data_IF_355166020736
#
_entry.id   IF_355166020736
#
_cell.length_a   1.000
_cell.length_b   1.000
_cell.length_c   1.000
_cell.angle_alpha   90.00
_cell.angle_beta   90.00
_cell.angle_gamma   90.00
#
_symmetry.space_group_name_H-M   'P 1'
#
loop_
_entity.id
_entity.type
_entity.pdbx_description
1 polymer ?
#
# COMPACT_ATOMS: atom_id res chain seq x y z
N UNK A 1 -15.58 13.06 12.76
CA UNK A 1 -15.66 13.46 14.22
C UNK A 1 -16.88 12.98 14.34
N UNK A 2 -17.44 11.41 15.34
CA UNK A 2 -18.60 10.93 15.21
C UNK A 2 -19.72 11.71 15.71
N UNK A 3 -21.08 11.97 15.42
CA UNK A 3 -21.72 12.88 15.85
C UNK A 3 -23.28 12.16 15.87
N UNK A 4 -23.44 12.39 17.17
CA UNK A 4 -24.88 11.69 17.97
C UNK A 4 -25.89 12.30 16.98
N UNK A 5 -27.21 11.55 16.36
CA UNK A 5 -28.30 12.16 15.79
C UNK A 5 -29.53 11.44 16.34
N UNK A 6 -30.42 12.17 16.08
CA UNK A 6 -32.07 11.54 16.90
C UNK A 6 -33.17 12.50 16.15
N UNK A 7 -33.94 11.47 15.77
CA UNK A 7 -34.87 11.23 15.22
C UNK A 7 -36.47 11.16 15.79
N UNK A 8 -37.35 12.06 15.51
CA UNK A 8 -38.88 11.49 16.53
C UNK A 8 -39.69 10.81 15.33
N UNK A 9 -39.55 9.58 16.37
CA UNK A 9 -40.94 8.61 15.37
C UNK A 9 -41.70 8.66 15.93
N UNK A 10 -42.92 9.51 17.45
CA UNK A 10 -44.36 9.17 17.64
C UNK A 10 -44.97 9.28 16.84
N UNK A 11 -44.98 10.01 15.66
CA UNK A 11 -46.30 10.48 14.78
C UNK A 11 -46.69 8.83 13.84
N UNK A 12 -45.41 7.57 13.76
CA UNK A 12 -45.77 6.71 13.60
C UNK A 12 -46.08 5.05 14.38
N UNK A 13 -46.01 5.73 15.32
CA UNK A 13 -46.55 4.79 16.87
C UNK A 13 -47.97 3.75 16.37
N UNK A 14 -47.41 2.18 16.58
CA UNK A 14 -48.48 1.42 16.24
C UNK A 14 -48.58 1.08 14.56
N UNK A 15 -47.81 1.61 13.69
CA UNK A 15 -47.86 1.43 12.08
C UNK A 15 -46.39 0.50 11.87
N UNK A 16 -46.54 -0.24 10.94
CA UNK A 16 -45.47 -0.49 10.32
C UNK A 16 -44.63 0.37 9.35
N UNK A 17 -43.49 0.67 9.61
CA UNK A 17 -42.85 1.50 8.40
C UNK A 17 -41.27 1.10 8.38
N UNK A 18 -41.18 1.89 7.37
CA UNK A 18 -39.50 1.55 6.65
C UNK A 18 -38.90 2.56 7.31
N UNK A 19 -37.61 2.81 7.47
CA UNK A 19 -36.59 3.73 8.18
C UNK A 19 -35.39 3.52 7.05
N UNK A 20 -35.18 4.90 6.23
CA UNK A 20 -34.41 4.56 5.16
C UNK A 20 -33.55 5.40 5.35
N UNK A 21 -32.00 5.45 5.11
CA UNK A 21 -30.71 6.92 4.74
C UNK A 21 -30.59 6.76 3.52
N UNK A 22 -30.71 7.96 3.10
CA UNK A 22 -30.72 8.46 1.75
C UNK A 22 -29.68 9.70 1.97
N UNK A 23 -28.00 9.21 1.10
CA UNK A 23 -27.27 10.68 0.92
C UNK A 23 -27.42 10.75 -0.11
N UNK A 24 -27.53 12.15 -0.66
CA UNK A 24 -27.95 13.64 -1.49
C UNK A 24 -25.69 13.76 -1.55
N UNK A 25 -25.13 13.75 -2.37
CA UNK A 25 -23.92 14.71 -2.19
C UNK A 25 -24.24 15.89 -3.60
N UNK A 26 -23.89 17.43 -3.56
CA UNK A 26 -23.56 18.15 -4.37
C UNK A 26 -22.53 17.98 -5.71
N UNK A 27 -22.96 18.45 -6.90
CA UNK A 27 -22.02 18.03 -8.01
C UNK A 27 -20.21 18.25 -8.24
N UNK A 28 -20.46 19.85 -7.05
CA UNK A 28 -19.44 20.65 -6.96
C UNK A 28 -18.34 20.42 -6.17
N UNK A 29 -18.77 19.96 -4.68
CA UNK A 29 -17.74 19.74 -3.30
C UNK A 29 -17.91 18.33 -3.36
N UNK A 30 -16.55 17.91 -3.38
CA UNK A 30 -15.96 16.66 -2.90
C UNK A 30 -16.06 16.81 -1.36
N UNK A 31 -16.79 15.84 -1.12
CA UNK A 31 -17.24 15.14 0.58
C UNK A 31 -16.31 13.97 0.89
N UNK A 32 -16.40 13.24 2.20
CA UNK A 32 -15.84 12.25 2.53
C UNK A 32 -17.04 11.23 3.04
N UNK A 33 -17.76 11.60 2.60
CA UNK A 33 -19.16 10.76 2.55
C UNK A 33 -19.78 10.80 3.65
N UNK A 34 -20.81 9.89 4.87
CA UNK A 34 -21.39 9.57 5.53
C UNK A 34 -21.13 8.27 6.09
N UNK A 35 -20.32 8.12 7.23
CA UNK A 35 -20.89 6.84 7.92
C UNK A 35 -21.87 6.82 9.05
N UNK A 36 -22.53 5.84 9.33
CA UNK A 36 -23.59 5.93 10.32
C UNK A 36 -23.71 4.06 10.98
N UNK A 37 -23.74 4.73 12.08
CA UNK A 37 -23.23 3.64 13.12
C UNK A 37 -23.95 3.41 14.45
N UNK A 38 -24.01 2.36 15.47
CA UNK A 38 -24.95 2.15 16.59
C UNK A 38 -26.43 3.03 15.98
N UNK A 39 -27.04 2.40 15.80
CA UNK A 39 -28.03 2.07 15.59
C UNK A 39 -29.45 1.79 16.53
N UNK A 40 -29.85 2.57 17.26
CA UNK A 40 -31.26 2.33 18.19
C UNK A 40 -32.44 2.84 18.09
N UNK A 41 -33.31 1.98 18.49
CA UNK A 41 -35.16 2.29 18.44
C UNK A 41 -35.26 1.87 19.75
N UNK A 42 -34.86 2.18 20.64
CA UNK A 42 -35.37 1.96 22.05
C UNK A 42 -36.69 1.01 22.29
N UNK A 43 -37.65 1.94 21.55
CA UNK A 43 -39.41 1.52 22.34
C UNK A 43 -39.60 0.32 21.46
N UNK A 44 -39.04 -0.03 20.66
CA UNK A 44 -39.02 -1.35 19.81
C UNK A 44 -37.77 -2.62 20.23
N UNK A 45 -37.02 -1.87 21.18
CA UNK A 45 -35.41 -3.09 21.69
C UNK A 45 -34.70 -3.12 20.66
N UNK A 46 -34.83 -2.16 19.31
CA UNK A 46 -33.86 -2.50 17.99
C UNK A 46 -32.49 -1.85 18.55
N UNK A 47 -31.80 -2.63 18.15
CA UNK A 47 -30.29 -2.04 18.31
C UNK A 47 -29.31 -3.12 17.31
N UNK A 48 -28.34 -2.11 16.62
CA UNK A 48 -27.34 -2.47 15.61
C UNK A 48 -26.48 -1.43 15.57
N UNK A 49 -24.99 -2.54 15.62
CA UNK A 49 -23.80 -2.03 15.63
C UNK A 49 -23.24 -1.88 14.61
N UNK A 50 -23.47 -2.42 13.32
CA UNK A 50 -23.29 -3.16 12.31
C UNK A 50 -22.06 -3.83 11.79
N UNK A 51 -21.53 -4.28 12.78
CA UNK A 51 -20.18 -5.15 13.05
C UNK A 51 -21.21 -6.87 12.65
N UNK A 52 -22.81 -7.11 13.09
CA UNK A 52 -23.03 -8.78 12.62
C UNK A 52 -23.16 -8.51 11.30
N UNK A 53 -23.15 -7.83 10.12
CA UNK A 53 -23.20 -8.38 8.87
C UNK A 53 -24.46 -7.16 8.61
N UNK A 54 -24.91 -7.36 7.38
CA UNK A 54 -26.13 -6.74 7.13
C UNK A 54 -27.58 -7.14 7.17
N UNK A 55 -27.74 -7.79 8.18
CA UNK A 55 -29.13 -8.85 8.20
C UNK A 55 -29.83 -7.62 9.04
N UNK A 56 -31.36 -7.60 7.90
CA UNK A 56 -32.02 -6.18 8.16
C UNK A 56 -32.05 -5.08 7.28
N UNK A 57 -30.71 -5.01 6.70
CA UNK A 57 -30.61 -3.69 5.84
C UNK A 57 -31.09 -4.18 4.64
N UNK A 58 -31.27 -3.70 3.81
CA UNK A 58 -31.12 -3.73 2.14
C UNK A 58 -29.81 -1.97 1.89
N UNK A 59 -28.86 -2.65 1.43
CA UNK A 59 -28.13 -1.88 0.78
C UNK A 59 -27.70 -1.43 -0.51
N UNK A 60 -28.31 -0.20 -0.62
CA UNK A 60 -28.37 0.20 -1.73
C UNK A 60 -27.72 1.60 -2.14
N UNK A 61 -26.72 1.32 -2.74
CA UNK A 61 -25.22 2.30 -2.89
C UNK A 61 -24.60 2.83 -1.14
N UNK A 62 -24.88 1.84 -0.23
CA UNK A 62 -24.32 2.09 0.90
C UNK A 62 -23.32 0.66 0.75
N UNK A 63 -22.77 0.16 1.77
CA UNK A 63 -21.46 -0.39 1.71
C UNK A 63 -21.47 -0.93 3.39
N UNK A 64 -21.16 -1.73 3.87
CA UNK A 64 -20.66 -1.90 5.21
C UNK A 64 -19.04 -2.58 5.30
N UNK A 65 -18.29 -1.33 6.06
CA UNK A 65 -17.01 -1.39 6.38
C UNK A 65 -16.48 -1.17 7.12
N UNK A 66 -15.25 -1.67 7.74
CA UNK A 66 -14.62 -1.26 8.92
C UNK A 66 -13.83 -0.18 8.30
N UNK A 67 -13.25 0.38 9.75
CA UNK A 67 -12.53 1.72 9.81
C UNK A 67 -10.71 1.11 9.56
N UNK A 68 -10.97 0.35 8.63
CA UNK A 68 -9.50 -0.24 8.20
C UNK A 68 -9.26 -0.03 6.76
N UNK A 69 -8.27 0.68 6.23
CA UNK A 69 -8.11 1.26 5.13
C UNK A 69 -6.67 0.40 4.71
N UNK A 70 -6.10 -0.54 3.87
CA UNK A 70 -5.26 -1.00 3.67
C UNK A 70 -4.46 -0.42 2.74
N UNK A 71 -2.80 0.04 3.26
CA UNK A 71 -1.95 0.89 2.60
C UNK A 71 -1.33 0.29 1.57
N UNK A 72 -1.41 0.34 0.58
CA UNK A 72 -0.48 -0.62 -0.35
C UNK A 72 0.65 0.46 -1.09
N UNK A 73 1.47 -0.22 -1.47
CA UNK A 73 2.92 0.45 -2.22
C UNK A 73 3.35 -0.24 -3.38
N UNK A 74 3.89 0.48 -4.06
CA UNK A 74 4.63 0.23 -5.59
C UNK A 74 6.33 0.39 -4.94
N UNK A 75 6.86 -0.50 -5.02
CA UNK A 75 8.60 -0.45 -4.81
C UNK A 75 8.85 -0.59 -6.11
N UNK A 76 9.98 0.23 -6.73
CA UNK A 76 10.68 0.08 -8.01
C UNK A 76 12.28 0.35 -7.51
N UNK A 77 12.87 0.35 -8.59
CA UNK A 77 14.44 0.57 -8.40
C UNK A 77 15.09 0.68 -9.70
N UNK A 78 16.05 1.62 -10.09
CA UNK A 78 16.63 1.65 -11.24
C UNK A 78 18.04 1.40 -10.63
N UNK A 79 18.84 0.42 -11.07
CA UNK A 79 20.21 0.64 -10.96
C UNK A 79 21.12 1.20 -12.18
N UNK A 80 21.80 2.31 -12.52
CA UNK A 80 22.48 2.87 -13.27
C UNK A 80 24.02 3.08 -13.16
N UNK A 81 24.36 2.08 -14.49
CA UNK A 81 25.72 1.53 -14.02
C UNK A 81 26.52 3.07 -14.80
N UNK A 82 27.56 3.14 -14.04
CA UNK A 82 28.02 4.56 -14.12
C UNK A 82 29.09 4.50 -15.43
N UNK A 83 30.31 2.85 -15.45
CA UNK A 83 30.85 2.98 -16.66
C UNK A 83 30.34 2.26 -17.70
N UNK A 84 28.97 1.63 -17.72
CA UNK A 84 27.95 1.24 -19.16
C UNK A 84 26.73 1.54 -18.86
N UNK A 85 25.82 2.56 -18.89
CA UNK A 85 24.87 3.28 -18.82
C UNK A 85 23.83 2.28 -19.66
N UNK A 86 24.39 1.67 -20.61
CA UNK A 86 23.00 0.58 -21.56
C UNK A 86 22.77 0.12 -20.95
N UNK A 87 23.79 -0.91 -20.06
CA UNK A 87 23.26 -2.31 -18.67
C UNK A 87 22.51 -1.68 -18.06
N UNK A 88 22.08 -0.16 -17.49
CA UNK A 88 21.37 0.12 -16.18
C UNK A 88 20.15 -0.48 -16.94
N UNK A 89 19.04 -1.01 -15.46
CA UNK A 89 17.92 -1.67 -15.45
C UNK A 89 17.30 -0.99 -14.22
N UNK A 90 15.32 -1.07 -15.08
CA UNK A 90 14.63 -0.60 -13.85
C UNK A 90 13.83 -1.43 -13.61
N UNK A 91 13.86 -2.29 -12.53
CA UNK A 91 13.13 -3.30 -11.82
C UNK A 91 11.88 -3.13 -10.57
N UNK A 92 10.70 -3.47 -10.79
CA UNK A 92 9.34 -3.63 -9.98
C UNK A 92 9.78 -4.71 -8.53
N UNK A 93 10.04 -4.58 -7.54
CA UNK A 93 9.78 -5.10 -5.94
C UNK A 93 8.65 -5.43 -5.56
N UNK A 94 8.29 -4.41 -5.82
CA UNK A 94 6.52 -4.42 -5.18
C UNK A 94 5.60 -3.94 -5.71
N UNK A 95 4.48 -4.60 -6.57
CA UNK A 95 4.09 -3.72 -7.85
C UNK A 95 2.36 -3.70 -7.36
N UNK A 96 1.32 -3.11 -8.53
CA UNK A 96 0.21 -2.36 -8.05
C UNK A 96 -0.94 -3.78 -7.84
N UNK A 97 -0.97 -4.62 -7.58
CA UNK A 97 -1.28 -5.92 -7.43
C UNK A 97 -0.87 -6.86 -6.37
N UNK A 98 0.10 -6.64 -5.93
CA UNK A 98 0.91 -7.38 -4.38
C UNK A 98 0.37 -6.57 -3.38
N UNK A 99 -0.27 -7.55 -2.43
CA UNK A 99 -0.50 -7.02 -0.85
C UNK A 99 0.75 -7.34 -0.48
N UNK A 100 2.02 -7.52 -0.29
CA UNK A 100 3.07 -6.95 0.20
C UNK A 100 3.36 -5.20 0.48
N UNK A 101 3.73 -5.06 1.73
CA UNK A 101 3.42 -4.01 1.85
C UNK A 101 5.50 -3.34 1.94
N UNK A 102 6.40 -4.04 2.55
CA UNK A 102 7.19 -4.02 3.02
C UNK A 102 8.39 -5.20 2.18
N UNK A 103 9.65 -4.90 2.33
CA UNK A 103 10.82 -6.12 1.82
C UNK A 103 11.93 -5.44 2.06
N UNK A 104 12.95 -6.41 1.82
CA UNK A 104 14.07 -6.55 1.53
C UNK A 104 15.00 -6.82 0.46
N UNK A 105 15.61 -5.96 -0.23
CA UNK A 105 16.51 -6.71 -1.44
C UNK A 105 17.82 -6.35 -1.46
N UNK A 106 18.63 -7.30 -1.67
CA UNK A 106 20.27 -6.99 -1.75
C UNK A 106 20.51 -6.87 -2.93
N UNK A 107 21.08 -5.56 -3.57
CA UNK A 107 21.73 -4.68 -4.43
C UNK A 107 23.54 -4.96 -4.37
N UNK A 108 24.08 -5.21 -5.45
CA UNK A 108 25.29 -5.32 -6.01
C UNK A 108 25.64 -3.74 -6.20
N UNK A 109 26.75 -3.32 -5.89
CA UNK A 109 26.88 -2.02 -6.49
C UNK A 109 28.86 -1.90 -7.01
N UNK A 110 29.05 -1.39 -8.07
CA UNK A 110 30.10 -0.89 -8.13
C UNK A 110 30.71 0.01 -7.68
N UNK A 111 31.63 0.77 -7.83
CA UNK A 111 32.45 2.42 -8.06
C UNK A 111 31.99 3.07 -9.13
N UNK A 112 30.80 4.09 -8.43
CA UNK A 112 30.57 5.07 -9.70
C UNK A 112 28.61 4.40 -9.93
N UNK A 113 28.49 3.44 -9.92
CA UNK A 113 27.14 2.76 -9.85
C UNK A 113 25.91 3.71 -8.94
N UNK A 114 24.91 4.02 -9.75
CA UNK A 114 23.97 4.60 -8.47
C UNK A 114 22.86 3.69 -8.38
N UNK A 115 21.98 3.67 -7.32
CA UNK A 115 20.56 2.77 -6.87
C UNK A 115 19.71 4.03 -6.82
N UNK A 116 18.61 4.14 -7.81
CA UNK A 116 17.60 5.15 -7.51
C UNK A 116 16.42 3.74 -6.65
N UNK A 117 16.08 4.51 -5.70
CA UNK A 117 14.58 3.79 -5.05
C UNK A 117 13.42 4.30 -5.64
N UNK A 118 12.47 4.20 -5.93
CA UNK A 118 10.90 4.91 -6.03
C UNK A 118 10.14 4.23 -4.90
N UNK A 119 9.33 4.98 -3.81
CA UNK A 119 8.34 3.94 -3.49
C UNK A 119 7.16 5.30 -3.30
N UNK A 120 6.24 5.07 -4.28
CA UNK A 120 5.28 5.21 -4.47
C UNK A 120 4.05 4.14 -3.35
N UNK A 121 3.09 5.14 -2.72
CA UNK A 121 2.01 5.13 -2.04
C UNK A 121 1.45 5.27 -2.96
N UNK A 122 0.08 4.31 -3.53
CA UNK A 122 -1.25 3.47 -3.50
C UNK A 122 -2.40 3.31 -3.00
N UNK A 123 -3.35 4.09 -3.02
CA UNK A 123 -4.88 3.90 -2.12
C UNK A 123 -5.69 5.21 -2.87
N UNK A 124 -6.79 4.83 -3.31
CA UNK A 124 -7.61 5.73 -4.00
C UNK A 124 -8.78 5.54 -2.88
N UNK A 125 -8.53 4.88 -1.67
CA UNK A 125 -9.44 4.86 -0.46
C UNK A 125 -9.32 6.03 0.24
N UNK A 126 -8.21 6.89 0.68
CA UNK A 126 -8.01 7.76 1.53
C UNK A 126 -6.87 9.01 1.16
N UNK A 127 -7.08 10.33 1.43
CA UNK A 127 -6.02 11.21 1.24
C UNK A 127 -4.99 11.54 2.15
N UNK A 128 -5.27 10.89 3.21
CA UNK A 128 -3.98 10.55 3.68
C UNK A 128 -2.69 10.41 3.44
N UNK A 129 -1.39 11.25 3.81
CA UNK A 129 -0.53 10.46 3.32
C UNK A 129 -0.11 9.13 3.74
N UNK A 130 0.61 8.38 3.21
CA UNK A 130 1.22 7.29 3.39
C UNK A 130 2.48 7.78 4.15
N UNK A 131 3.16 6.33 5.12
CA UNK A 131 4.30 6.81 5.78
C UNK A 131 5.37 5.54 5.66
N UNK A 132 6.31 5.55 4.94
CA UNK A 132 7.44 4.26 4.91
C UNK A 132 8.33 4.76 5.54
N UNK A 133 9.20 3.43 6.43
CA UNK A 133 10.61 3.66 6.29
C UNK A 133 11.67 2.88 5.80
N UNK A 134 12.98 3.55 5.10
CA UNK A 134 14.03 3.11 4.73
C UNK A 134 15.54 2.65 5.41
N UNK A 135 15.88 1.93 4.90
CA UNK A 135 17.44 1.59 5.54
C UNK A 135 18.34 0.88 5.28
N UNK A 136 19.27 1.44 4.46
CA UNK A 136 20.09 0.63 4.01
C UNK A 136 21.52 0.08 4.92
N UNK A 137 22.43 -1.21 4.71
CA UNK A 137 23.18 -1.62 5.56
C UNK A 137 24.16 -2.42 4.46
N UNK A 138 25.75 -1.99 4.28
CA UNK A 138 26.45 -2.85 4.08
C UNK A 138 26.63 -4.36 4.39
N UNK A 139 26.59 -5.20 3.48
CA UNK A 139 26.27 -6.71 3.39
C UNK A 139 27.75 -6.75 3.01
N UNK A 140 28.80 -6.78 3.41
CA UNK A 140 30.65 -7.27 3.28
C UNK A 140 31.05 -6.56 2.37
N UNK A 141 32.19 -6.27 2.36
CA UNK A 141 33.54 -5.89 1.76
C UNK A 141 34.01 -6.54 0.37
N UNK A 142 33.99 -6.08 -0.80
CA UNK A 142 34.34 -7.20 -1.72
C UNK A 142 36.13 -7.61 -1.35
N UNK A 143 36.38 -8.46 -1.29
CA UNK A 143 38.09 -9.07 -1.11
C UNK A 143 38.80 -8.43 -2.45
N UNK A 144 39.91 -8.05 -1.74
CA UNK A 144 40.32 -7.01 -2.88
C UNK A 144 41.02 -7.60 -4.19
N UNK A 145 41.11 -7.63 -5.24
CA UNK A 145 41.13 -8.66 -6.75
C UNK A 145 42.72 -9.04 -6.15
N UNK A 146 42.88 -10.49 -6.28
CA UNK A 146 44.34 -11.47 -6.36
C UNK A 146 44.99 -11.19 -7.90
N UNK A 147 45.34 -9.98 -7.99
CA UNK A 147 45.93 -10.23 -9.66
C UNK A 147 47.40 -10.94 -8.92
N UNK A 148 47.26 -12.51 -9.31
CA UNK A 148 48.44 -13.33 -9.64
C UNK A 148 48.69 -13.35 -11.23
N UNK A 149 49.87 -12.22 -11.29
CA UNK A 149 50.81 -12.63 -12.37
C UNK A 149 51.25 -14.03 -12.42
N UNK A 150 50.95 -14.48 -13.63
CA UNK A 150 51.64 -15.96 -14.11
C UNK A 150 52.54 -15.27 -14.76
N UNK A 151 53.64 -15.26 -14.30
CA UNK A 151 55.36 -15.64 -15.25
C UNK A 151 55.72 -16.59 -15.89
N UNK A 152 55.28 -16.74 -17.35
CA UNK A 152 55.40 -18.07 -18.03
C UNK A 152 57.02 -18.22 -18.00
N UNK A 153 56.99 -19.49 -17.75
CA UNK A 153 58.73 -19.62 -17.81
C UNK A 153 59.00 -20.48 -19.28
N UNK A 154 60.18 -20.04 -19.44
CA UNK A 154 60.84 -20.71 -20.79
C UNK A 154 61.15 -21.62 -21.12
N UNK A 155 60.77 -22.28 -22.54
CA UNK A 155 61.02 -22.89 -23.37
C UNK A 155 62.51 -23.61 -23.50
N UNK A 156 63.59 -23.76 -23.31
CA UNK A 156 64.73 -24.08 -24.11
C UNK A 156 64.59 -24.77 -25.31
N UNK A 157 65.56 -24.45 -26.14
CA UNK A 157 65.72 -24.39 -27.76
C UNK A 157 66.33 -26.28 -27.45
N UNK A 158 66.06 -27.35 -28.58
CA UNK A 158 66.60 -28.33 -29.03
C UNK A 158 67.09 -28.02 -30.51
N UNK A 159 68.57 -28.75 -30.42
CA UNK A 159 69.14 -29.14 -31.71
C UNK A 159 70.53 -29.59 -31.51
N UNK A 160 70.75 -30.63 -32.42
CA UNK A 160 71.56 -30.59 -33.56
C UNK A 160 70.55 -32.02 -34.50
#
# INVERSE_FOLDING_TARGET
IWTQQSVNLSAYAGKQIIVRFDYVSANDTPDKGIAIDNITIPEIGFKDDAESGIQGWTLNGWQQIDNVVPQRYIVQYAQIIGNAPATSRVQRLIGPTDTATSGTWPFTLNANDTLLLAISAINDSTDIPATFGLSAQLTGTPAPDSTTESTAEATPESTP
#
